data_IF_186878082662
#
_entry.id   IF_186878082662
#
_cell.length_a   1.000
_cell.length_b   1.000
_cell.length_c   1.000
_cell.angle_alpha   90.00
_cell.angle_beta   90.00
_cell.angle_gamma   90.00
#
_symmetry.space_group_name_H-M   'P 1'
#
loop_
_entity.id
_entity.type
_entity.pdbx_description
1 polymer ?
#
# COMPACT_ATOMS: atom_id res chain seq x y z
N UNK A 1 7.94 -12.30 -11.13
CA UNK A 1 8.06 -13.74 -10.82
C UNK A 1 8.99 -14.23 -11.12
N UNK A 2 10.00 -15.04 -9.85
CA UNK A 2 10.88 -15.79 -10.33
C UNK A 2 10.56 -16.75 -11.87
N UNK A 3 12.18 -16.60 -12.41
CA UNK A 3 11.70 -17.92 -13.66
C UNK A 3 11.49 -19.12 -13.70
N UNK A 4 11.58 -19.80 -12.15
CA UNK A 4 11.46 -20.99 -11.84
C UNK A 4 10.02 -21.63 -11.38
N UNK A 5 9.28 -20.10 -11.23
CA UNK A 5 7.72 -20.18 -10.62
C UNK A 5 7.87 -20.04 -8.78
N UNK A 6 9.30 -20.46 -8.23
CA UNK A 6 9.21 -19.96 -6.37
C UNK A 6 8.93 -18.61 -6.50
N UNK A 7 8.65 -18.58 -5.48
CA UNK A 7 7.70 -17.16 -5.09
C UNK A 7 9.17 -16.75 -4.18
N UNK A 8 9.27 -15.23 -4.54
CA UNK A 8 10.10 -14.58 -3.95
C UNK A 8 10.17 -14.38 -2.46
N UNK A 9 11.17 -14.13 -1.45
CA UNK A 9 11.06 -13.69 0.05
C UNK A 9 9.70 -12.86 0.40
N UNK A 10 10.11 -11.53 -0.44
CA UNK A 10 9.31 -10.67 -0.14
C UNK A 10 7.33 -10.94 -0.38
N UNK A 11 7.55 -11.95 -1.26
CA UNK A 11 5.81 -12.51 -1.69
C UNK A 11 5.38 -13.04 -0.81
N UNK A 12 6.13 -14.20 -0.84
CA UNK A 12 5.80 -15.35 0.82
C UNK A 12 5.37 -14.67 2.05
N UNK A 13 6.28 -13.47 2.16
CA UNK A 13 5.79 -12.36 3.76
C UNK A 13 4.56 -12.26 3.57
N UNK A 14 4.58 -11.09 2.48
CA UNK A 14 2.98 -10.39 2.28
C UNK A 14 1.76 -11.41 2.03
N UNK A 15 2.48 -12.39 1.30
CA UNK A 15 1.02 -13.20 1.22
C UNK A 15 0.91 -14.14 2.47
N UNK A 16 1.41 -13.98 3.60
CA UNK A 16 0.99 -14.87 5.05
C UNK A 16 0.83 -13.31 5.49
N UNK A 17 1.00 -12.14 5.78
CA UNK A 17 0.09 -10.81 6.38
C UNK A 17 -1.26 -10.76 6.00
N UNK A 18 -1.03 -10.62 4.49
CA UNK A 18 -2.35 -10.59 3.84
C UNK A 18 -3.36 -11.61 4.26
N UNK A 19 -3.49 -12.86 4.56
CA UNK A 19 -4.11 -13.54 5.58
C UNK A 19 -4.36 -13.50 6.61
N UNK A 20 -2.94 -13.50 7.51
CA UNK A 20 -3.47 -13.59 8.85
C UNK A 20 -2.82 -12.22 9.46
N UNK A 21 -2.30 -11.17 9.11
CA UNK A 21 -2.57 -9.77 9.68
C UNK A 21 -3.68 -8.83 8.81
N UNK A 22 -4.07 -8.12 10.03
CA UNK A 22 -5.00 -7.07 9.50
C UNK A 22 -4.38 -5.91 8.43
N UNK A 23 -3.34 -6.07 7.55
CA UNK A 23 -2.10 -5.19 7.26
C UNK A 23 -1.30 -5.72 7.15
N UNK A 24 -0.42 -5.27 5.85
CA UNK A 24 1.12 -5.26 5.20
C UNK A 24 1.62 -4.11 6.23
N UNK A 25 2.56 -5.00 7.20
CA UNK A 25 3.83 -4.05 8.01
C UNK A 25 4.68 -3.53 7.31
N UNK A 26 5.43 -2.47 7.96
CA UNK A 26 6.01 -1.78 6.99
C UNK A 26 7.36 -1.78 8.02
N UNK A 27 7.25 -2.74 8.85
CA UNK A 27 8.39 -2.83 9.68
C UNK A 27 9.53 -3.60 8.72
N UNK A 28 10.76 -3.79 9.52
CA UNK A 28 11.57 -4.98 8.75
C UNK A 28 11.01 -6.17 9.17
N UNK A 29 11.52 -7.00 7.91
CA UNK A 29 11.46 -8.56 7.78
C UNK A 29 11.41 -9.15 8.81
N UNK A 30 12.32 -8.95 9.33
CA UNK A 30 12.86 -9.64 11.05
C UNK A 30 11.30 -9.63 11.91
N UNK A 31 11.20 -8.28 12.41
CA UNK A 31 10.08 -7.82 12.97
C UNK A 31 8.49 -8.67 12.60
N UNK A 32 8.24 -8.69 11.35
CA UNK A 32 7.47 -8.88 10.81
C UNK A 32 7.23 -10.41 11.04
N UNK A 33 8.70 -11.34 10.43
CA UNK A 33 8.71 -12.74 11.01
C UNK A 33 7.90 -12.73 12.20
N UNK A 34 8.97 -12.50 12.96
CA UNK A 34 8.71 -12.19 14.67
C UNK A 34 7.14 -12.28 14.67
N UNK A 35 6.38 -11.26 14.63
CA UNK A 35 5.50 -10.99 14.43
C UNK A 35 4.36 -12.10 14.28
N UNK A 36 4.56 -12.55 13.04
CA UNK A 36 4.04 -14.10 12.14
C UNK A 36 4.33 -15.47 13.03
N UNK A 37 5.38 -15.68 13.42
CA UNK A 37 5.81 -16.99 14.44
C UNK A 37 4.95 -16.52 16.00
N UNK A 38 4.48 -15.43 16.40
CA UNK A 38 3.83 -14.84 17.66
C UNK A 38 2.31 -15.22 16.92
N UNK A 39 1.92 -15.13 16.04
CA UNK A 39 0.43 -15.44 15.76
C UNK A 39 0.19 -16.44 15.85
N UNK A 40 0.97 -17.58 14.99
CA UNK A 40 0.74 -18.85 14.53
C UNK A 40 1.23 -20.28 15.38
N UNK A 41 2.44 -19.60 16.05
CA UNK A 41 3.11 -20.91 16.55
C UNK A 41 3.36 -20.60 18.08
N UNK A 42 2.69 -19.36 18.53
CA UNK A 42 2.86 -18.53 19.72
C UNK A 42 4.07 -18.27 20.29
N UNK A 43 4.93 -18.80 19.71
CA UNK A 43 6.77 -18.41 19.84
C UNK A 43 7.11 -17.72 18.73
N UNK A 44 8.65 -17.03 19.01
CA UNK A 44 9.47 -16.80 17.98
C UNK A 44 10.48 -17.42 17.97
N UNK A 45 10.92 -18.26 16.89
CA UNK A 45 12.37 -18.53 16.96
C UNK A 45 13.74 -17.93 16.35
N UNK A 46 13.95 -17.45 16.70
CA UNK A 46 15.31 -16.81 17.02
C UNK A 46 16.79 -17.53 16.49
N UNK A 47 16.79 -18.43 16.96
CA UNK A 47 17.94 -19.64 16.22
C UNK A 47 18.21 -19.55 14.68
N UNK A 48 17.28 -19.51 14.09
CA UNK A 48 17.04 -20.13 12.44
C UNK A 48 17.41 -18.65 11.52
N UNK A 49 17.66 -18.59 10.44
CA UNK A 49 17.42 -18.54 9.31
C UNK A 49 16.74 -17.35 8.85
N UNK A 50 16.21 -16.54 8.41
CA UNK A 50 14.68 -15.63 8.50
C UNK A 50 14.37 -16.09 7.49
N UNK A 51 15.42 -17.01 6.13
CA UNK A 51 14.46 -17.54 5.21
C UNK A 51 14.35 -19.08 5.69
N UNK A 52 14.65 -19.48 6.36
CA UNK A 52 14.48 -20.79 6.88
C UNK A 52 13.08 -20.63 7.96
N UNK A 53 12.90 -19.74 8.47
CA UNK A 53 11.62 -18.86 9.16
C UNK A 53 10.46 -18.98 8.86
N UNK A 54 10.25 -18.10 7.41
CA UNK A 54 9.59 -17.82 6.69
C UNK A 54 9.07 -18.89 5.93
N UNK A 55 9.72 -20.04 5.30
CA UNK A 55 9.50 -21.06 4.65
C UNK A 55 8.65 -22.14 5.53
N UNK A 56 9.08 -21.76 6.87
CA UNK A 56 8.31 -22.87 7.65
C UNK A 56 6.68 -22.17 8.07
N UNK A 57 6.31 -20.96 8.18
CA UNK A 57 5.57 -19.93 8.50
C UNK A 57 4.80 -20.34 7.37
N UNK A 58 5.22 -19.95 5.81
CA UNK A 58 4.57 -20.16 4.76
C UNK A 58 4.25 -21.81 4.48
N UNK A 59 4.97 -22.89 4.91
CA UNK A 59 4.16 -23.82 4.64
C UNK A 59 2.83 -24.11 5.63
N UNK A 60 3.11 -23.80 6.69
CA UNK A 60 1.89 -23.62 8.03
C UNK A 60 0.64 -23.38 7.52
N UNK A 61 0.64 -21.83 6.76
CA UNK A 61 -0.04 -21.12 6.40
C UNK A 61 -0.78 -21.58 4.96
N UNK A 62 -0.26 -22.07 4.16
CA UNK A 62 -0.47 -22.42 3.08
C UNK A 62 -0.72 -24.27 2.94
N UNK A 63 -0.57 -24.73 4.16
CA UNK A 63 -0.94 -26.42 3.93
C UNK A 63 0.42 -26.98 3.24
N UNK A 64 1.40 -26.83 3.27
CA UNK A 64 2.33 -27.39 1.51
C UNK A 64 1.66 -27.38 0.80
N UNK A 65 0.57 -26.65 0.37
CA UNK A 65 0.34 -26.41 -0.83
C UNK A 65 1.14 -25.72 -1.80
N UNK A 66 0.83 -26.56 -3.41
CA UNK A 66 1.53 -25.28 -4.14
C UNK A 66 0.37 -24.10 -3.87
N UNK A 67 0.80 -23.16 -4.19
CA UNK A 67 0.18 -22.20 -4.71
C UNK A 67 0.99 -21.79 -5.79
N UNK A 68 -0.31 -21.97 -6.86
CA UNK A 68 0.21 -21.97 -7.61
C UNK A 68 -0.45 -20.26 -8.23
N UNK A 69 1.05 -19.81 -8.56
CA UNK A 69 0.92 -18.13 -9.26
C UNK A 69 -0.18 -18.15 -10.21
N UNK A 70 -1.35 -17.34 -9.64
CA UNK A 70 -2.31 -16.82 -11.00
C UNK A 70 -1.75 -15.34 -11.46
N UNK A 71 -1.86 -15.36 -12.68
CA UNK A 71 -1.56 -13.50 -13.19
C UNK A 71 -3.37 -13.14 -12.84
N UNK A 72 -3.18 -12.41 -11.65
CA UNK A 72 -4.64 -11.39 -12.22
C UNK A 72 -4.08 -9.50 -12.06
N UNK A 73 -4.96 -9.27 -13.57
CA UNK A 73 -5.39 -8.16 -13.84
C UNK A 73 -6.37 -7.27 -12.73
N UNK A 74 -5.70 -6.39 -12.27
CA UNK A 74 -6.49 -5.28 -11.66
C UNK A 74 -7.32 -4.65 -12.92
N UNK A 75 -8.86 -4.61 -12.40
CA UNK A 75 -9.88 -3.71 -13.44
C UNK A 75 -9.12 -2.34 -13.65
N UNK A 76 -9.04 -1.67 -14.64
CA UNK A 76 -8.88 -0.14 -15.37
C UNK A 76 -10.04 0.65 -14.16
N UNK A 77 -9.69 1.60 -14.04
CA UNK A 77 -10.19 2.77 -12.66
C UNK A 77 -10.97 1.92 -11.49
N UNK A 78 -10.17 0.55 -11.03
CA UNK A 78 -10.46 0.53 -9.73
C UNK A 78 -10.20 1.37 -8.54
N UNK A 79 -11.36 1.95 -7.85
CA UNK A 79 -11.02 2.73 -6.99
C UNK A 79 -10.17 1.95 -5.52
N UNK A 80 -9.09 2.57 -5.66
CA UNK A 80 -8.03 2.45 -4.00
C UNK A 80 -8.44 3.72 -3.09
N UNK A 81 -8.63 2.92 -1.91
CA UNK A 81 -8.34 4.07 -1.05
C UNK A 81 -6.73 4.20 0.04
N UNK A 82 -6.24 5.50 -0.49
CA UNK A 82 -4.86 5.63 0.38
C UNK A 82 -5.19 6.83 1.84
N UNK A 83 -3.77 6.68 2.75
CA UNK A 83 -3.70 7.24 3.33
C UNK A 83 -2.54 8.04 3.50
N UNK A 84 -2.08 8.66 3.61
CA UNK A 84 -0.64 9.32 3.83
C UNK A 84 -0.12 8.79 4.80
N UNK A 85 1.67 8.69 4.83
CA UNK A 85 1.95 8.53 6.06
C UNK A 85 2.58 10.08 6.57
N UNK A 86 2.48 11.17 6.21
CA UNK A 86 2.90 12.61 6.39
C UNK A 86 1.68 13.18 6.43
N UNK A 87 1.91 14.18 7.16
CA UNK A 87 0.71 15.47 6.76
C UNK A 87 1.65 16.14 5.61
N UNK A 88 0.60 16.44 4.70
CA UNK A 88 1.09 17.41 3.58
C UNK A 88 0.74 18.92 3.51
N UNK A 89 1.48 19.71 3.84
CA UNK A 89 0.84 21.10 4.17
C UNK A 89 1.15 22.35 3.29
N UNK A 90 0.78 23.00 2.46
CA UNK A 90 0.90 24.04 1.38
C UNK A 90 2.07 24.96 2.07
N UNK A 91 2.40 25.45 3.49
CA UNK A 91 2.94 26.29 3.90
C UNK A 91 4.56 25.89 3.94
N UNK A 92 4.78 24.44 4.18
CA UNK A 92 6.30 24.01 4.54
C UNK A 92 6.85 23.52 3.52
N UNK A 93 5.60 22.98 2.94
CA UNK A 93 6.21 21.98 1.40
C UNK A 93 6.32 22.54 0.06
N UNK A 94 7.28 21.87 -0.45
CA UNK A 94 7.51 22.21 -2.03
C UNK A 94 7.20 21.37 -2.97
N UNK A 95 6.85 21.70 -4.29
CA UNK A 95 6.74 21.01 -5.01
C UNK A 95 7.83 20.43 -5.64
N UNK A 96 7.80 19.01 -6.56
CA UNK A 96 8.73 17.87 -6.44
C UNK A 96 9.18 17.69 -5.35
N UNK A 97 8.70 17.67 -3.90
CA UNK A 97 8.78 17.04 -2.68
C UNK A 97 8.27 15.30 -3.18
N UNK A 98 8.51 14.63 -2.65
CA UNK A 98 8.39 13.21 -2.30
C UNK A 98 6.67 12.87 -1.76
N UNK A 99 5.75 12.36 -2.23
CA UNK A 99 4.99 12.04 -1.36
C UNK A 99 5.45 10.68 -0.79
N UNK A 100 4.61 9.81 0.27
CA UNK A 100 4.57 8.54 0.49
C UNK A 100 2.81 8.28 1.39
N UNK A 101 2.43 7.31 0.97
CA UNK A 101 0.72 6.81 0.61
C UNK A 101 0.88 5.14 1.47
N UNK A 102 -0.01 4.97 2.38
CA UNK A 102 -0.64 3.23 2.55
C UNK A 102 -1.96 3.36 2.04
N UNK A 103 -2.11 1.71 1.08
CA UNK A 103 -3.64 1.63 1.01
C UNK A 103 -4.53 1.00 2.29
N UNK A 104 -5.47 1.91 2.18
CA UNK A 104 -6.26 2.06 3.49
C UNK A 104 -7.07 0.48 3.46
N UNK A 105 -7.51 -0.02 2.36
CA UNK A 105 -8.32 -1.35 2.74
C UNK A 105 -7.73 -2.06 1.28
N UNK A 106 -8.47 -3.73 1.90
CA UNK A 106 -7.64 -4.47 0.49
C UNK A 106 -8.60 -4.51 -0.94
N UNK A 107 -7.91 -4.08 -1.65
CA UNK A 107 -8.52 -4.44 -3.23
C UNK A 107 -8.06 -5.72 -3.79
N UNK A 108 -9.01 -6.27 -4.15
CA UNK A 108 -9.57 -7.38 -4.73
C UNK A 108 -10.31 -7.76 -5.87
N UNK A 109 -9.28 -8.59 -6.50
CA UNK A 109 -10.05 -8.99 -7.49
C UNK A 109 -10.88 -10.63 -7.60
N UNK A 110 -12.41 -10.63 -7.86
CA UNK A 110 -12.52 -11.51 -7.21
C UNK A 110 -12.54 -11.91 -5.57
N UNK A 111 -12.13 -13.39 -4.90
CA UNK A 111 -11.72 -13.56 -3.81
C UNK A 111 -10.31 -13.23 -4.14
N UNK A 112 -9.44 -12.72 -4.96
CA UNK A 112 -8.00 -12.72 -4.51
C UNK A 112 -7.54 -11.07 -4.37
N UNK A 113 -7.27 -10.96 -2.81
CA UNK A 113 -6.70 -9.94 -2.84
C UNK A 113 -5.21 -9.31 -3.61
N UNK A 114 -5.20 -8.43 -4.65
CA UNK A 114 -4.28 -8.49 -5.44
C UNK A 114 -3.45 -7.03 -4.70
N UNK A 115 -3.94 -6.22 -4.61
CA UNK A 115 -2.82 -5.03 -3.02
C UNK A 115 -3.98 -5.19 -1.67
N UNK A 116 -2.87 -5.41 -0.63
CA UNK A 116 -3.60 -5.29 0.26
C UNK A 116 -3.24 -4.10 0.66
N UNK A 117 -4.02 -3.85 2.17
CA UNK A 117 -4.27 -3.14 3.17
C UNK A 117 -2.94 -3.04 3.74
N UNK A 118 -2.18 -1.45 4.07
CA UNK A 118 -1.20 -0.89 4.05
C UNK A 118 0.10 -1.19 3.46
N UNK A 119 -0.26 -1.74 1.93
CA UNK A 119 0.49 -1.84 1.03
C UNK A 119 0.87 0.07 0.49
N UNK A 120 2.41 -0.21 0.13
CA UNK A 120 3.13 1.34 0.31
C UNK A 120 2.58 1.86 -1.19
N UNK A 121 2.69 3.32 -1.31
CA UNK A 121 2.58 3.74 -2.33
C UNK A 121 3.27 5.04 -2.93
N UNK A 122 3.53 5.76 -3.49
CA UNK A 122 4.43 6.98 -3.68
C UNK A 122 3.92 7.68 -4.79
N UNK A 123 4.56 8.78 -4.64
CA UNK A 123 3.91 10.08 -5.77
C UNK A 123 4.78 11.52 -5.33
N UNK A 124 4.49 12.42 -6.06
CA UNK A 124 4.67 13.72 -5.48
C UNK A 124 4.14 15.12 -5.40
N UNK A 125 4.57 15.84 -4.76
CA UNK A 125 3.75 17.07 -4.88
C UNK A 125 3.87 17.68 -6.02
N UNK A 126 3.21 18.11 -7.21
CA UNK A 126 3.17 18.37 -8.42
C UNK A 126 3.10 19.89 -8.45
N UNK A 127 2.11 20.40 -7.66
CA UNK A 127 2.23 22.48 -7.42
C UNK A 127 1.44 22.47 -6.09
N UNK A 128 2.31 23.34 -5.56
CA UNK A 128 0.95 24.15 -4.49
C UNK A 128 0.78 25.71 -5.01
N UNK A 129 -0.50 25.72 -4.61
CA UNK A 129 -0.99 27.42 -5.07
C UNK A 129 -0.94 27.65 -3.35
N UNK A 130 -0.54 28.81 -2.74
CA UNK A 130 -0.50 29.23 -1.78
C UNK A 130 -1.61 30.40 -1.68
N UNK A 131 -3.11 30.48 -0.55
CA UNK A 131 -3.53 31.34 -0.20
C UNK A 131 -3.42 32.91 -0.53
N UNK A 132 -3.72 33.41 -1.24
CA UNK A 132 -4.13 35.02 -1.52
C UNK A 132 -4.97 35.49 -0.78
N UNK A 133 -4.37 37.46 -0.61
CA UNK A 133 -5.29 38.10 0.02
C UNK A 133 -7.15 37.90 0.06
N UNK A 134 -7.58 37.44 -0.98
CA UNK A 134 -8.71 38.03 -1.02
C UNK A 134 -9.60 36.16 -1.12
N UNK A 135 -9.61 35.31 -0.29
CA UNK A 135 -10.50 34.36 -0.33
C UNK A 135 -10.24 33.68 -0.90
N UNK A 136 -9.01 33.07 -1.83
CA UNK A 136 -8.86 32.18 -2.27
C UNK A 136 -8.02 31.16 -1.35
N UNK A 137 -8.37 29.56 -1.59
CA UNK A 137 -8.28 28.59 -0.68
C UNK A 137 -6.47 28.07 -1.33
N UNK A 138 -5.62 27.51 -0.32
CA UNK A 138 -4.44 26.77 -0.16
C UNK A 138 -5.17 25.70 -1.53
N UNK A 139 -4.29 25.49 -2.38
CA UNK A 139 -4.73 24.28 -3.37
C UNK A 139 -3.35 23.36 -3.46
N UNK A 140 -2.78 21.79 -3.19
CA UNK A 140 -1.96 20.92 -3.71
C UNK A 140 -2.54 20.09 -4.77
N UNK A 141 -1.55 20.14 -5.95
CA UNK A 141 -1.86 19.32 -6.70
C UNK A 141 -0.79 17.96 -6.24
N UNK A 142 -1.35 16.87 -6.80
CA UNK A 142 -0.72 15.28 -6.45
C UNK A 142 -0.85 14.85 -7.98
N UNK A 143 0.50 14.07 -7.90
CA UNK A 143 0.91 13.05 -9.11
C UNK A 143 1.58 11.82 -8.18
N UNK A 144 0.63 10.80 -8.29
CA UNK A 144 0.56 9.78 -8.03
C UNK A 144 1.61 8.81 -9.20
N UNK A 145 2.55 7.88 -8.45
CA UNK A 145 3.38 7.31 -9.24
C UNK A 145 2.80 5.45 -9.09
N UNK A 146 2.73 4.93 -8.53
CA UNK A 146 2.35 3.60 -7.90
C UNK A 146 2.58 2.86 -7.00
N UNK A 147 1.85 2.05 -6.42
CA UNK A 147 1.78 1.39 -5.70
C UNK A 147 2.23 -0.40 -5.64
N UNK A 148 2.66 -0.88 -4.51
CA UNK A 148 3.94 -2.23 -4.51
C UNK A 148 2.59 -3.33 -4.38
N UNK A 149 1.95 -4.18 -5.34
CA UNK A 149 1.11 -5.28 -4.61
C UNK A 149 2.08 -6.37 -3.83
N UNK A 150 1.41 -7.02 -3.76
CA UNK A 150 1.40 -8.44 -2.50
C UNK A 150 2.43 -9.21 -3.51
N UNK A 151 2.70 -9.35 -5.04
CA UNK A 151 4.41 -10.38 -5.31
C UNK A 151 5.13 -8.91 -5.38
N UNK A 152 5.49 -7.49 -5.06
CA UNK A 152 6.02 -6.70 -5.02
C UNK A 152 5.93 -6.13 -6.39
N UNK A 153 5.19 -6.10 -6.99
CA UNK A 153 4.99 -5.87 -8.63
C UNK A 153 4.35 -4.34 -8.50
N UNK A 154 4.87 -3.08 -9.16
CA UNK A 154 4.61 -1.88 -8.70
C UNK A 154 3.59 -1.91 -10.02
N UNK A 155 1.89 -1.40 -9.36
CA UNK A 155 1.25 -0.95 -9.84
C UNK A 155 1.12 0.75 -10.40
N UNK A 156 0.89 1.29 -11.47
CA UNK A 156 0.23 2.57 -11.63
C UNK A 156 -0.59 3.13 -11.27
N UNK A 157 -1.10 4.31 -10.48
CA UNK A 157 -1.96 4.85 -10.33
C UNK A 157 -1.69 6.13 -10.33
N UNK A 158 -3.11 6.74 -10.74
CA UNK A 158 -3.08 7.92 -11.06
C UNK A 158 -4.92 8.40 -10.67
N UNK A 159 -4.90 9.59 -10.45
CA UNK A 159 -6.04 10.74 -10.01
C UNK A 159 -7.08 10.90 -11.22
N UNK A 160 -8.14 10.08 -11.18
CA UNK A 160 -9.50 9.97 -11.77
C UNK A 160 -10.29 11.25 -11.61
N UNK A 161 -11.34 10.76 -12.59
CA UNK A 161 -12.07 12.28 -12.36
C UNK A 161 -12.78 12.40 -10.88
N UNK A 162 -13.50 11.06 -10.65
CA UNK A 162 -14.05 10.97 -9.81
C UNK A 162 -13.33 10.98 -8.76
N UNK A 163 -12.19 10.38 -8.15
CA UNK A 163 -11.86 10.78 -7.46
C UNK A 163 -11.15 12.72 -7.16
N UNK A 164 -11.40 13.15 -8.09
CA UNK A 164 -11.11 14.83 -7.82
C UNK A 164 -12.73 15.55 -7.71
N UNK A 165 -13.64 14.43 -7.49
CA UNK A 165 -14.87 15.01 -7.04
C UNK A 165 -15.15 14.59 -5.77
N UNK A 166 -14.43 13.86 -5.21
CA UNK A 166 -14.55 13.41 -4.00
C UNK A 166 -13.85 14.11 -3.08
N UNK A 167 -12.54 14.43 -3.71
CA UNK A 167 -11.38 15.40 -3.23
C UNK A 167 -12.02 16.80 -3.08
N UNK A 168 -12.98 17.20 -4.07
CA UNK A 168 -13.81 18.76 -4.00
C UNK A 168 -14.38 18.54 -2.87
N UNK A 169 -15.55 17.33 -2.79
CA UNK A 169 -16.38 17.25 -1.26
C UNK A 169 -15.76 17.31 0.30
N UNK A 170 -14.55 16.50 0.18
CA UNK A 170 -13.91 16.94 1.72
C UNK A 170 -12.84 18.09 1.81
N UNK A 171 -12.74 19.02 0.82
CA UNK A 171 -11.61 20.29 0.76
C UNK A 171 -12.69 21.51 1.30
N UNK A 172 -14.23 20.79 1.38
CA UNK A 172 -15.65 22.11 2.24
C UNK A 172 -15.03 22.19 3.84
N UNK A 173 -13.77 21.23 4.40
CA UNK A 173 -13.98 21.25 5.71
C UNK A 173 -12.96 21.60 6.07
N UNK A 174 -12.68 23.28 6.55
CA UNK A 174 -11.60 24.15 6.97
C UNK A 174 -10.45 23.12 7.51
N UNK A 175 -9.13 23.51 7.11
CA UNK A 175 -8.06 23.26 8.15
C UNK A 175 -8.00 21.93 6.73
N UNK A 176 -6.99 22.41 6.07
CA UNK A 176 -6.74 20.77 4.82
C UNK A 176 -5.66 19.99 5.55
N UNK A 177 -5.19 19.05 6.90
CA UNK A 177 -4.81 18.03 6.92
C UNK A 177 -5.72 16.88 6.11
N UNK A 178 -5.18 16.69 4.73
CA UNK A 178 -5.28 15.23 3.52
C UNK A 178 -4.75 13.99 4.77
N UNK A 179 -5.69 13.39 4.77
CA UNK A 179 -5.50 12.44 5.79
C UNK A 179 -5.59 10.99 4.72
N UNK A 180 -6.41 11.41 3.83
CA UNK A 180 -6.48 10.42 2.95
C UNK A 180 -7.59 10.75 1.54
N UNK A 181 -6.75 9.58 0.45
CA UNK A 181 -7.49 10.16 -1.00
C UNK A 181 -8.10 8.95 -1.67
N UNK A 182 -8.94 9.08 -2.85
CA UNK A 182 -9.03 8.15 -3.83
C UNK A 182 -8.42 8.17 -5.20
N UNK A 183 -8.22 7.09 -5.03
CA UNK A 183 -7.09 7.31 -6.28
C UNK A 183 -7.72 5.83 -7.77
N UNK A 184 -7.35 6.04 -8.29
CA UNK A 184 -7.15 5.27 -9.25
C UNK A 184 -6.24 3.86 -9.82
N UNK A 185 -6.03 2.93 -9.71
CA UNK A 185 -5.85 1.63 -10.78
C UNK A 185 -5.49 1.89 -12.02
N UNK A 186 -4.40 1.25 -12.87
CA UNK A 186 -4.25 1.15 -14.34
C UNK A 186 -5.31 0.56 -15.34
#
# INVERSE_FOLDING_TARGET
VPPDGSLSFSTKLNAIESQFADHMSMEPAKTRIEALEQTLNGKSNATESLLTRLNSLFDIAFKKGSVTPSAVVVPKDALIKVKFLEDINSKTDQAGADISFVVADNVSVGETVVIPKGAKGYGTIKKIVQPRIFGRDARIDLEFSHIIAVDGTEIPVYVGDLAKQEAATMAGAAGASIGGMIIFGP
#
